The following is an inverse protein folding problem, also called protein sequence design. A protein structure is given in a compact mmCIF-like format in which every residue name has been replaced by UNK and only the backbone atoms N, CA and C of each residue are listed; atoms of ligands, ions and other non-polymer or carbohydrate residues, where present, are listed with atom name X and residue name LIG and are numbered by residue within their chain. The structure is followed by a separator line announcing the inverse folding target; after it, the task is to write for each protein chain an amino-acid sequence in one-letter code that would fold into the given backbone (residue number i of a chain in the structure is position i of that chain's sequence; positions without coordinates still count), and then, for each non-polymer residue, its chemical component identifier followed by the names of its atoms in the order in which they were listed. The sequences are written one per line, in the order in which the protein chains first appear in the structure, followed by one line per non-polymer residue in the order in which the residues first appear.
data_IF_528696791249
#
_entry.id   IF_528696791249
#
_cell.length_a   1.000
_cell.length_b   1.000
_cell.length_c   1.000
_cell.angle_alpha   90.00
_cell.angle_beta   90.00
_cell.angle_gamma   90.00
#
_symmetry.space_group_name_H-M   'P 1'
#
loop_
_entity.id
_entity.type
_entity.pdbx_description
1 polymer ?
#
# COMPACT_ATOMS: atom_id res chain seq x y z
N UNK A 1 -24.56 -26.18 5.32
CA UNK A 1 -24.86 -24.74 4.45
C UNK A 1 -23.36 -24.41 3.80
N UNK A 2 -23.24 -24.45 2.76
CA UNK A 2 -21.98 -23.97 2.24
C UNK A 2 -22.22 -22.92 0.89
N UNK A 3 -21.89 -21.55 1.11
CA UNK A 3 -22.27 -20.86 -0.08
C UNK A 3 -21.54 -19.30 -0.37
N UNK A 4 -21.57 -18.78 -1.62
CA UNK A 4 -20.15 -18.04 -1.53
C UNK A 4 -21.08 -16.98 -2.38
N UNK A 5 -20.39 -15.56 -1.65
CA UNK A 5 -21.22 -14.29 -2.05
C UNK A 5 -20.33 -13.28 -2.34
N UNK A 6 -21.03 -12.56 -3.74
CA UNK A 6 -20.06 -11.93 -4.47
C UNK A 6 -20.46 -10.38 -4.22
N UNK A 7 -21.65 -10.06 -3.44
CA UNK A 7 -21.97 -8.79 -2.91
C UNK A 7 -22.85 -8.51 -1.51
N UNK A 8 -23.01 -7.69 -1.31
CA UNK A 8 -23.57 -6.90 -0.11
C UNK A 8 -22.98 -7.69 0.93
N UNK A 9 -21.78 -8.32 0.97
CA UNK A 9 -20.79 -8.85 1.75
C UNK A 9 -20.94 -8.30 3.17
N UNK A 10 -20.66 -6.92 3.74
CA UNK A 10 -20.60 -6.15 4.76
C UNK A 10 -22.02 -6.43 5.04
N UNK A 11 -23.01 -6.34 5.06
CA UNK A 11 -24.51 -6.56 5.20
C UNK A 11 -24.69 -8.08 5.80
N UNK A 12 -24.18 -8.77 5.10
CA UNK A 12 -24.18 -10.66 5.80
C UNK A 12 -23.25 -10.29 7.23
N UNK A 13 -22.18 -10.16 7.10
CA UNK A 13 -21.31 -9.94 8.16
C UNK A 13 -22.16 -9.21 9.55
N UNK A 14 -22.57 -7.84 8.98
CA UNK A 14 -23.24 -7.26 9.89
C UNK A 14 -24.62 -8.40 10.80
N UNK A 15 -25.33 -8.92 10.07
CA UNK A 15 -26.10 -9.90 10.20
C UNK A 15 -25.46 -11.17 11.05
N UNK A 16 -24.73 -11.76 10.88
CA UNK A 16 -24.09 -12.85 11.69
C UNK A 16 -23.49 -11.84 12.90
N UNK A 17 -23.07 -10.92 13.16
CA UNK A 17 -22.71 -9.96 14.35
C UNK A 17 -23.77 -9.83 15.23
N UNK A 18 -25.37 -9.83 14.59
CA UNK A 18 -25.99 -9.26 15.43
C UNK A 18 -26.74 -10.00 15.94
N UNK A 19 -26.95 -11.59 14.95
CA UNK A 19 -27.54 -12.93 15.46
C UNK A 19 -26.80 -13.54 16.41
N UNK A 20 -25.33 -13.26 16.74
CA UNK A 20 -24.26 -14.18 17.84
C UNK A 20 -24.70 -14.13 19.10
N UNK A 21 -24.41 -14.67 19.99
CA UNK A 21 -25.01 -14.65 21.26
C UNK A 21 -24.23 -14.63 22.27
N UNK A 22 -22.98 -15.43 22.19
CA UNK A 22 -21.57 -15.95 22.65
C UNK A 22 -20.28 -15.57 22.42
N UNK A 23 -20.42 -15.98 21.55
CA UNK A 23 -18.69 -15.79 20.86
C UNK A 23 -18.24 -15.32 19.66
N UNK A 24 -17.88 -14.23 19.32
CA UNK A 24 -16.95 -13.81 17.73
C UNK A 24 -15.66 -13.92 17.68
N UNK A 25 -15.29 -14.83 16.97
CA UNK A 25 -13.46 -14.75 16.50
C UNK A 25 -13.46 -13.81 15.50
N UNK A 26 -12.89 -12.98 15.32
CA UNK A 26 -11.98 -12.19 13.57
C UNK A 26 -10.59 -12.33 13.72
N UNK A 27 -10.30 -12.60 12.23
CA UNK A 27 -8.72 -12.48 11.83
C UNK A 27 -9.26 -11.78 10.70
N UNK A 28 -8.59 -10.49 10.71
CA UNK A 28 -8.78 -9.69 9.09
C UNK A 28 -7.26 -8.59 9.11
N UNK A 29 -7.03 -8.64 8.21
CA UNK A 29 -5.80 -7.67 7.75
C UNK A 29 -6.17 -6.80 7.89
N UNK A 30 -7.20 -5.63 7.38
CA UNK A 30 -7.63 -4.43 7.46
C UNK A 30 -9.34 -4.06 8.02
N UNK A 31 -9.48 -3.11 9.21
CA UNK A 31 -10.85 -2.91 9.36
C UNK A 31 -10.73 -1.40 9.90
N UNK A 32 -11.38 -0.75 8.99
CA UNK A 32 -11.87 0.74 9.32
C UNK A 32 -13.31 0.87 9.01
N UNK A 33 -14.07 0.23 8.65
CA UNK A 33 -15.76 0.04 8.41
C UNK A 33 -16.54 0.11 9.43
N UNK A 34 -17.00 1.35 9.60
CA UNK A 34 -18.18 1.95 11.14
C UNK A 34 -19.15 1.10 11.58
N UNK A 35 -19.80 0.80 10.29
CA UNK A 35 -21.00 0.00 10.56
C UNK A 35 -20.62 -1.64 11.32
N UNK A 36 -20.06 -2.07 10.52
CA UNK A 36 -18.79 -3.30 11.29
C UNK A 36 -18.35 -3.31 12.65
N UNK A 37 -17.77 -1.85 12.64
CA UNK A 37 -17.39 -1.80 13.81
C UNK A 37 -18.43 -1.85 15.24
N UNK A 38 -19.79 -0.87 15.02
CA UNK A 38 -21.17 -0.27 15.85
C UNK A 38 -21.54 -1.38 16.20
N UNK A 39 -21.58 -2.35 15.19
CA UNK A 39 -22.08 -4.24 15.08
C UNK A 39 -21.38 -4.72 16.28
N UNK A 40 -20.09 -4.99 16.50
CA UNK A 40 -19.23 -5.41 17.26
C UNK A 40 -19.40 -4.53 18.39
N UNK A 41 -19.58 -3.43 18.61
CA UNK A 41 -19.47 -2.86 20.13
C UNK A 41 -21.32 -3.04 20.81
N UNK A 42 -22.15 -2.99 19.67
CA UNK A 42 -23.36 -3.75 20.13
C UNK A 42 -23.49 -5.04 20.53
N UNK A 43 -22.58 -5.90 19.84
CA UNK A 43 -22.01 -7.16 20.46
C UNK A 43 -21.43 -7.50 21.65
N UNK A 44 -20.69 -6.71 21.90
CA UNK A 44 -20.13 -6.69 23.34
C UNK A 44 -21.07 -5.95 24.69
N UNK A 45 -22.12 -4.90 23.97
CA UNK A 45 -23.36 -4.59 24.98
C UNK A 45 -24.24 -5.34 25.19
N UNK A 46 -24.15 -6.48 24.29
CA UNK A 46 -25.15 -7.68 24.45
C UNK A 46 -25.08 -9.13 25.56
N UNK A 47 -23.07 -8.74 25.96
CA UNK A 47 -22.48 -9.63 26.68
C UNK A 47 -21.66 -10.74 25.98
N UNK A 48 -21.56 -10.77 23.98
CA UNK A 48 -20.99 -11.67 23.61
C UNK A 48 -20.04 -11.44 24.03
N UNK A 49 -19.10 -12.47 23.99
CA UNK A 49 -17.46 -12.34 23.44
C UNK A 49 -17.16 -12.02 22.17
N UNK A 50 -15.91 -10.92 22.07
CA UNK A 50 -15.69 -10.53 20.63
C UNK A 50 -14.21 -10.65 20.75
N UNK A 51 -13.10 -11.77 19.93
CA UNK A 51 -12.02 -11.28 20.37
C UNK A 51 -11.09 -11.26 18.42
N UNK A 52 -10.50 -10.11 18.66
CA UNK A 52 -10.39 -9.24 17.41
C UNK A 52 -8.43 -9.32 17.22
N UNK A 53 -8.24 -10.14 16.12
CA UNK A 53 -7.02 -9.97 15.06
C UNK A 53 -6.37 -9.11 14.22
N UNK A 54 -5.72 -8.19 14.12
CA UNK A 54 -5.56 -7.14 13.25
C UNK A 54 -4.22 -6.99 12.87
N UNK A 55 -3.62 -6.82 11.68
CA UNK A 55 -2.00 -6.04 11.80
C UNK A 55 -1.85 -4.30 12.40
N UNK A 56 -0.87 -4.14 12.78
CA UNK A 56 -0.14 -3.47 13.73
C UNK A 56 0.33 -2.17 12.12
N UNK A 57 -0.66 -1.64 11.83
CA UNK A 57 -0.24 -0.54 10.56
C UNK A 57 -1.00 0.76 11.02
N UNK A 58 -0.85 1.78 9.53
CA UNK A 58 -1.48 2.84 9.67
C UNK A 58 -3.13 2.82 9.77
N UNK A 59 -3.14 1.77 8.91
CA UNK A 59 -4.65 1.63 7.96
C UNK A 59 -5.85 0.98 9.59
N UNK A 60 -5.12 0.72 10.04
CA UNK A 60 -5.82 -0.14 11.96
C UNK A 60 -5.29 1.14 12.82
N UNK A 61 -4.17 1.55 12.81
CA UNK A 61 -3.91 2.10 13.72
C UNK A 61 -3.80 3.92 14.23
N UNK A 62 -3.75 4.26 12.58
CA UNK A 62 -3.28 5.59 12.29
C UNK A 62 -4.66 6.94 12.92
N UNK A 63 -4.38 7.90 13.17
CA UNK A 63 -5.26 8.94 12.92
C UNK A 63 -6.47 8.85 12.75
N UNK A 64 -6.84 8.13 11.88
CA UNK A 64 -8.37 8.24 11.36
C UNK A 64 -8.82 6.38 11.42
N UNK A 65 -8.03 5.34 12.01
CA UNK A 65 -8.49 4.43 12.38
C UNK A 65 -9.80 4.33 13.29
N UNK A 66 -9.85 3.12 13.59
CA UNK A 66 -11.26 2.80 14.75
C UNK A 66 -10.87 2.96 16.13
N UNK A 67 -11.97 3.40 16.88
CA UNK A 67 -11.71 3.93 18.03
C UNK A 67 -11.44 2.46 18.90
N UNK A 68 -10.30 1.74 18.64
CA UNK A 68 -10.55 0.48 19.86
C UNK A 68 -10.22 0.56 20.91
N UNK A 69 -10.04 2.01 21.65
CA UNK A 69 -10.32 2.49 23.04
C UNK A 69 -11.26 2.54 23.96
N UNK A 70 -12.32 2.63 23.07
CA UNK A 70 -14.36 2.07 23.30
C UNK A 70 -13.97 1.00 23.14
N UNK A 71 -13.88 0.01 22.19
CA UNK A 71 -13.75 -1.59 21.47
C UNK A 71 -13.00 -2.51 23.19
N UNK A 72 -11.73 -1.87 23.88
CA UNK A 72 -11.28 -2.71 24.75
C UNK A 72 -12.33 -2.35 26.10
N UNK A 73 -13.10 -0.85 26.22
CA UNK A 73 -13.83 -0.80 27.52
C UNK A 73 -14.59 -1.29 27.25
N UNK A 74 -15.05 -2.01 26.57
CA UNK A 74 -16.21 -2.53 26.08
C UNK A 74 -16.18 -3.96 26.29
N UNK A 75 -14.89 -4.52 26.91
CA UNK A 75 -14.67 -5.91 27.27
C UNK A 75 -13.82 -6.75 25.78
N UNK A 76 -14.24 -5.76 24.95
CA UNK A 76 -13.72 -6.92 23.58
C UNK A 76 -11.93 -6.73 23.76
N UNK A 77 -11.62 -8.10 23.11
CA UNK A 77 -10.02 -8.68 23.07
C UNK A 77 -9.50 -7.96 22.13
N UNK A 78 -8.19 -7.71 22.23
CA UNK A 78 -7.33 -7.57 20.59
C UNK A 78 -6.16 -7.68 21.09
N UNK A 79 -5.99 -8.33 19.80
CA UNK A 79 -4.53 -8.11 19.60
C UNK A 79 -3.76 -7.71 18.47
N UNK A 80 -2.27 -7.49 17.88
CA UNK A 80 -2.32 -6.92 16.70
C UNK A 80 -1.00 -7.53 16.49
N UNK A 81 -0.56 -8.14 15.06
CA UNK A 81 0.30 -8.49 14.79
C UNK A 81 1.33 -7.56 13.96
N UNK A 82 2.39 -7.74 14.32
CA UNK A 82 3.34 -6.39 13.92
C UNK A 82 4.03 -7.10 12.48
N UNK A 83 3.67 -6.14 11.32
CA UNK A 83 4.47 -5.75 10.03
C UNK A 83 5.47 -6.87 9.96
N UNK A 84 6.52 -6.68 10.50
CA UNK A 84 7.86 -6.74 10.30
C UNK A 84 8.26 -8.08 10.69
N UNK A 85 7.17 -8.72 11.28
CA UNK A 85 7.35 -10.02 11.61
C UNK A 85 6.42 -11.49 10.57
N UNK A 86 5.03 -11.06 10.79
CA UNK A 86 4.39 -12.06 9.80
C UNK A 86 3.30 -10.79 9.16
N UNK A 87 3.42 -11.22 7.79
CA UNK A 87 2.28 -10.60 6.70
C UNK A 87 0.87 -11.70 7.13
N UNK A 88 0.16 -11.29 8.19
CA UNK A 88 -1.17 -11.62 8.93
C UNK A 88 -2.31 -10.91 7.40
N UNK A 89 -3.09 -11.82 6.61
CA UNK A 89 -3.09 -11.19 5.06
C UNK A 89 -5.09 -12.37 5.88
N UNK A 90 -5.18 -12.79 6.71
CA UNK A 90 -6.38 -13.35 6.70
C UNK A 90 -7.86 -12.42 6.72
N UNK A 91 -8.81 -12.98 6.35
CA UNK A 91 -10.65 -12.53 6.24
C UNK A 91 -11.06 -13.34 6.80
N UNK A 92 -11.02 -13.61 7.94
CA UNK A 92 -12.44 -14.72 8.19
C UNK A 92 -13.09 -14.16 9.77
N UNK A 93 -13.74 -15.03 9.88
CA UNK A 93 -14.85 -14.68 11.13
C UNK A 93 -15.78 -15.84 11.35
N UNK A 94 -15.61 -16.15 12.74
CA UNK A 94 -16.64 -17.35 13.20
C UNK A 94 -17.46 -16.77 14.60
N UNK A 95 -18.79 -17.36 13.86
CA UNK A 95 -19.93 -16.76 14.76
C UNK A 95 -20.15 -17.86 15.71
N UNK A 96 -20.15 -17.76 17.30
CA UNK A 96 -21.16 -19.08 18.49
C UNK A 96 -19.41 -20.54 18.15
N UNK A 97 -19.37 -20.61 17.36
CA UNK A 97 -18.04 -21.55 17.29
C UNK A 97 -18.78 -22.49 15.68
N UNK A 98 -20.29 -22.14 15.27
CA UNK A 98 -21.01 -22.95 14.14
C UNK A 98 -21.00 -22.23 13.02
N UNK A 99 -20.37 -20.78 12.72
CA UNK A 99 -20.73 -19.80 11.10
C UNK A 99 -19.66 -19.44 11.09
N UNK A 100 -18.84 -19.73 10.06
CA UNK A 100 -17.42 -19.82 9.61
C UNK A 100 -17.66 -18.57 8.35
N UNK A 101 -17.02 -17.39 8.34
CA UNK A 101 -17.19 -16.36 7.32
C UNK A 101 -15.63 -16.52 6.86
N UNK A 102 -15.24 -16.41 5.43
CA UNK A 102 -13.77 -16.51 5.31
C UNK A 102 -13.93 -16.01 3.60
N UNK A 103 -12.68 -14.96 3.23
CA UNK A 103 -12.46 -14.45 1.95
C UNK A 103 -11.66 -13.94 1.63
N UNK A 104 -11.92 -12.91 0.87
CA UNK A 104 -10.54 -12.01 0.23
C UNK A 104 -11.02 -10.62 1.01
N UNK A 105 -12.44 -10.40 1.25
CA UNK A 105 -12.89 -8.95 2.34
C UNK A 105 -12.27 -8.52 3.12
N UNK A 106 -11.79 -7.73 2.92
CA UNK A 106 -10.68 -6.84 4.58
C UNK A 106 -12.14 -5.82 4.87
N UNK A 107 -11.99 -5.97 5.94
CA UNK A 107 -13.27 -5.19 6.99
C UNK A 107 -13.17 -3.59 6.74
N UNK A 108 -13.03 -3.20 5.09
CA UNK A 108 -12.65 -1.38 5.15
C UNK A 108 -14.21 -0.86 4.16
N UNK A 109 -13.68 0.58 3.66
CA UNK A 109 -14.40 0.69 2.76
C UNK A 109 -14.07 1.00 0.97
N UNK A 110 -12.61 0.67 0.96
CA UNK A 110 -12.19 -0.04 -0.46
C UNK A 110 -12.89 -1.09 -0.68
N UNK A 111 -13.05 -2.22 0.36
CA UNK A 111 -13.31 -3.28 0.02
C UNK A 111 -14.62 -3.34 -0.39
N UNK A 112 -15.49 -2.31 -0.10
CA UNK A 112 -16.75 -2.67 -0.47
C UNK A 112 -17.35 -1.75 -1.54
N UNK A 113 -16.20 -0.88 -1.74
CA UNK A 113 -16.80 0.52 -2.71
C UNK A 113 -16.05 0.30 -3.92
N UNK A 114 -14.91 -0.58 -4.15
CA UNK A 114 -14.05 -0.54 -5.26
C UNK A 114 -13.37 -1.94 -5.81
N UNK A 115 -13.25 -2.72 -4.82
CA UNK A 115 -12.18 -3.70 -4.96
C UNK A 115 -13.47 -5.06 -5.32
N UNK A 116 -13.38 -6.01 -6.43
CA UNK A 116 -13.70 -7.37 -6.77
C UNK A 116 -13.71 -8.45 -5.29
N UNK A 117 -14.08 -8.33 -4.58
CA UNK A 117 -14.13 -9.00 -3.43
C UNK A 117 -15.41 -10.45 -3.62
N UNK A 118 -15.02 -11.45 -2.81
CA UNK A 118 -15.78 -12.92 -2.45
C UNK A 118 -15.59 -12.93 -0.67
N UNK A 119 -16.44 -14.05 -0.31
CA UNK A 119 -16.46 -14.50 0.68
C UNK A 119 -17.50 -15.93 0.62
N UNK A 120 -16.91 -17.04 1.14
CA UNK A 120 -17.78 -17.97 1.63
C UNK A 120 -18.53 -18.08 3.14
N UNK A 121 -19.95 -18.12 3.14
CA UNK A 121 -20.06 -18.51 4.47
C UNK A 121 -20.44 -20.32 4.45
N UNK A 122 -20.30 -20.37 6.01
CA UNK A 122 -20.15 -22.10 6.11
C UNK A 122 -21.02 -22.45 7.45
N UNK A 123 -21.28 -23.34 7.75
CA UNK A 123 -21.76 -24.16 8.89
C UNK A 123 -20.96 -25.03 9.24
N UNK A 124 -20.46 -26.38 8.31
CA UNK A 124 -19.74 -27.22 8.16
C UNK A 124 -18.47 -27.17 9.25
N UNK A 125 -18.95 -28.12 10.22
CA UNK A 125 -18.59 -27.71 11.98
C UNK A 125 -16.71 -28.67 11.85
N UNK A 126 -16.70 -29.30 10.73
CA UNK A 126 -15.12 -29.81 11.07
C UNK A 126 -14.10 -28.40 10.30
N UNK A 127 -14.91 -27.65 9.26
CA UNK A 127 -13.99 -26.62 8.79
C UNK A 127 -14.15 -25.10 9.95
N UNK A 128 -15.52 -25.31 10.80
CA UNK A 128 -15.35 -23.78 11.60
C UNK A 128 -14.57 -24.51 12.78
N UNK A 129 -14.21 -25.34 13.41
CA UNK A 129 -13.19 -26.48 14.55
C UNK A 129 -11.89 -26.11 13.86
N UNK A 130 -11.32 -26.15 12.46
CA UNK A 130 -10.01 -25.83 11.98
C UNK A 130 -9.85 -24.68 12.46
N UNK A 131 -10.74 -23.36 12.02
CA UNK A 131 -10.03 -21.89 11.73
C UNK A 131 -9.88 -21.95 12.96
N UNK A 132 -11.27 -22.54 14.18
CA UNK A 132 -10.99 -21.95 15.19
C UNK A 132 -9.51 -22.08 16.35
N UNK A 133 -9.49 -23.58 15.71
CA UNK A 133 -8.01 -23.60 16.30
C UNK A 133 -6.71 -23.31 15.87
N UNK A 134 -6.73 -22.75 14.22
CA UNK A 134 -5.77 -21.89 13.78
C UNK A 134 -5.77 -20.45 14.31
N UNK A 135 -6.92 -20.16 14.52
CA UNK A 135 -7.14 -18.70 15.61
C UNK A 135 -6.80 -18.38 17.12
N UNK A 136 -7.32 -19.85 17.35
CA UNK A 136 -6.20 -19.98 19.42
C UNK A 136 -4.71 -19.97 19.14
N UNK A 137 -4.55 -20.77 18.10
CA UNK A 137 -2.66 -21.00 17.99
C UNK A 137 -2.10 -19.70 17.31
N UNK A 138 -2.39 -19.20 16.58
CA UNK A 138 -2.40 -17.82 16.07
C UNK A 138 -1.89 -16.92 17.36
N UNK A 139 -3.58 -16.48 17.82
CA UNK A 139 -3.70 -15.61 19.21
C UNK A 139 -2.29 -16.21 20.24
N UNK A 140 -2.53 -17.35 20.80
CA UNK A 140 -1.35 -17.59 22.00
C UNK A 140 -0.13 -17.43 20.95
N UNK A 141 0.19 -16.76 20.27
CA UNK A 141 1.87 -16.69 19.53
C UNK A 141 1.73 -14.90 19.66
N UNK A 142 0.46 -14.41 19.95
CA UNK A 142 0.42 -12.72 20.03
C UNK A 142 0.10 -12.15 21.91
N UNK A 143 0.44 -10.89 21.99
CA UNK A 143 -0.01 -10.30 22.90
C UNK A 143 -1.21 -9.32 23.05
N UNK A 144 -2.07 -9.89 23.72
CA UNK A 144 -3.59 -9.10 24.30
C UNK A 144 -3.46 -7.69 24.78
N UNK A 145 -3.91 -6.90 23.92
CA UNK A 145 -3.63 -5.20 24.02
C UNK A 145 -4.93 -4.87 25.34
N UNK A 146 -3.94 -4.20 26.21
CA UNK A 146 -4.98 -3.95 27.69
C UNK A 146 -4.80 -2.22 27.02
N UNK A 147 -4.09 -2.11 26.42
CA UNK A 147 -4.44 0.27 25.97
C UNK A 147 -4.17 0.29 24.95
N UNK A 148 -4.82 1.08 24.29
CA UNK A 148 -4.80 1.61 22.82
C UNK A 148 -4.82 2.94 22.56
N UNK A 149 -4.15 3.27 21.70
CA UNK A 149 -3.99 4.67 21.01
C UNK A 149 -3.48 4.70 19.89
N UNK A 150 -3.66 5.53 18.93
CA UNK A 150 -3.58 5.79 17.66
C UNK A 150 -2.41 6.34 17.37
N UNK A 151 -1.38 6.09 16.63
CA UNK A 151 -0.15 5.56 16.14
C UNK A 151 -0.32 7.28 15.41
N UNK A 152 0.45 8.11 15.40
CA UNK A 152 0.85 9.30 14.70
C UNK A 152 1.36 8.78 13.70
N UNK A 153 0.99 9.42 12.81
CA UNK A 153 1.69 9.40 11.25
C UNK A 153 3.34 10.32 11.43
N UNK A 154 3.44 10.62 11.72
CA UNK A 154 4.36 11.57 12.78
C UNK A 154 5.56 10.38 13.03
N UNK A 155 5.21 8.99 13.90
CA UNK A 155 5.78 8.40 14.78
C UNK A 155 5.94 7.31 13.34
N UNK A 156 6.32 6.90 12.44
CA UNK A 156 6.08 5.76 11.52
C UNK A 156 6.64 5.56 10.95
N UNK A 157 7.47 4.74 10.59
CA UNK A 157 9.08 4.24 10.06
C UNK A 157 8.62 4.26 8.30
N UNK A 158 9.11 5.65 8.12
CA UNK A 158 9.23 5.78 6.59
C UNK A 158 8.98 4.58 5.26
N UNK A 159 9.79 3.59 6.14
CA UNK A 159 9.65 2.88 4.91
C UNK A 159 7.99 1.65 5.05
N UNK A 160 7.62 1.87 6.08
CA UNK A 160 6.49 1.39 5.82
C UNK A 160 5.44 1.88 5.63
N UNK A 161 5.10 3.44 6.03
CA UNK A 161 4.53 4.35 4.86
C UNK A 161 4.89 4.36 3.61
N UNK A 162 6.05 4.27 3.08
CA UNK A 162 5.80 4.39 1.50
C UNK A 162 5.93 2.84 0.69
N UNK A 163 5.60 1.67 1.52
CA UNK A 163 5.24 0.46 1.24
C UNK A 163 3.86 0.71 0.89
N UNK A 164 3.04 0.97 2.33
CA UNK A 164 2.06 1.00 2.01
C UNK A 164 0.81 2.40 1.72
N UNK A 165 1.69 3.20 1.36
CA UNK A 165 1.15 4.73 1.07
C UNK A 165 -0.12 4.33 0.11
N UNK A 166 0.27 3.63 -1.13
CA UNK A 166 -1.16 3.52 -1.71
C UNK A 166 -2.27 2.84 -1.79
N UNK A 167 -2.23 2.33 -0.56
CA UNK A 167 -3.76 1.07 -0.28
C UNK A 167 -4.15 2.16 1.38
N UNK A 168 -3.25 2.56 1.56
CA UNK A 168 -3.65 4.04 2.66
C UNK A 168 -4.27 5.42 1.77
N UNK A 169 -4.08 5.55 1.00
CA UNK A 169 -4.70 6.87 -0.03
C UNK A 169 -5.65 6.57 -0.53
N UNK A 170 -5.75 4.96 -0.85
CA UNK A 170 -7.32 4.88 -1.69
C UNK A 170 -8.46 4.23 -0.50
N UNK A 171 -7.71 4.08 0.65
CA UNK A 171 -8.75 3.55 1.89
C UNK A 171 -9.17 4.94 2.38
N UNK A 172 -8.62 5.95 2.30
CA UNK A 172 -8.81 7.30 2.90
C UNK A 172 -9.95 8.03 2.23
N UNK A 173 -9.42 7.57 0.61
CA UNK A 173 -10.38 8.45 -0.29
C UNK A 173 -11.97 7.75 -0.45
N UNK A 174 -11.98 6.00 -0.06
CA UNK A 174 -13.19 5.69 0.03
C UNK A 174 -14.01 6.07 1.24
N UNK A 175 -13.07 6.59 2.34
CA UNK A 175 -13.78 6.98 4.05
C UNK A 175 -14.36 8.31 3.59
N UNK A 176 -13.53 8.99 2.86
CA UNK A 176 -14.04 10.78 2.56
C UNK A 176 -15.35 10.65 1.39
N UNK A 177 -15.00 9.68 0.75
CA UNK A 177 -16.62 9.83 -0.28
C UNK A 177 -18.22 8.85 0.74
N UNK A 178 -17.37 8.57 1.36
CA UNK A 178 -18.24 7.73 2.40
C UNK A 178 -18.82 8.67 3.68
N UNK A 179 -18.27 9.93 4.04
CA UNK A 179 -18.07 11.42 5.14
C UNK A 179 -17.52 10.73 6.11
N UNK A 180 -16.82 9.99 6.44
CA UNK A 180 -16.03 9.51 7.46
C UNK A 180 -14.97 10.40 8.12
N UNK A 181 -14.05 10.61 6.92
CA UNK A 181 -12.77 11.81 7.03
C UNK A 181 -13.09 12.78 6.23
N UNK A 182 -12.02 14.02 6.60
CA UNK A 182 -12.19 14.79 5.73
C UNK A 182 -11.37 15.13 4.63
N UNK A 183 -10.80 15.50 3.31
CA UNK A 183 -9.85 15.63 2.55
C UNK A 183 -8.50 15.88 2.60
N UNK A 184 -8.71 16.66 3.98
CA UNK A 184 -7.17 17.09 4.95
C UNK A 184 -6.49 16.04 5.27
N UNK A 185 -6.77 14.19 5.75
CA UNK A 185 -6.27 13.44 5.59
C UNK A 185 -5.44 12.99 4.52
N UNK A 186 -5.80 12.91 3.34
CA UNK A 186 -5.54 12.87 2.53
C UNK A 186 -4.34 13.15 1.90
N UNK A 187 -4.57 15.06 2.06
CA UNK A 187 -3.39 15.98 1.90
C UNK A 187 -2.33 16.07 2.85
N UNK A 188 -2.16 15.27 4.26
CA UNK A 188 -1.60 15.38 5.07
C UNK A 188 -0.36 14.35 4.64
N UNK A 189 -1.71 13.33 4.76
CA UNK A 189 0.07 11.57 4.28
C UNK A 189 0.23 11.95 2.58
N UNK A 190 0.16 12.81 2.13
CA UNK A 190 0.66 13.47 0.87
C UNK A 190 1.53 14.12 1.22
N UNK A 191 2.04 15.00 1.90
CA UNK A 191 2.81 15.87 2.56
C UNK A 191 4.06 14.97 3.31
N UNK A 192 3.17 14.13 4.19
CA UNK A 192 4.27 13.26 5.04
C UNK A 192 5.29 12.44 4.18
N UNK A 193 4.75 11.92 2.98
CA UNK A 193 5.37 11.05 1.78
C UNK A 193 6.40 12.29 1.80
N UNK A 194 5.95 13.51 0.99
CA UNK A 194 6.71 14.01 0.00
C UNK A 194 7.90 14.41 1.43
N UNK A 195 7.59 14.74 2.86
CA UNK A 195 8.53 15.04 3.54
C UNK A 195 9.45 14.12 3.66
N UNK A 196 9.44 13.23 3.88
CA UNK A 196 10.21 11.81 3.82
C UNK A 196 11.13 11.70 2.67
N UNK A 197 10.80 11.74 1.64
CA UNK A 197 11.53 11.97 0.24
C UNK A 197 12.35 13.31 0.38
N UNK A 198 12.05 14.38 0.60
CA UNK A 198 12.75 15.68 1.09
C UNK A 198 14.27 15.23 2.45
N UNK A 199 13.75 14.74 3.48
CA UNK A 199 14.02 13.92 4.58
C UNK A 199 15.87 13.00 4.14
N UNK A 200 14.58 12.31 3.47
CA UNK A 200 15.71 11.01 3.09
C UNK A 200 16.91 11.66 1.91
N UNK A 201 16.92 12.50 1.30
CA UNK A 201 17.43 13.39 0.36
C UNK A 201 18.38 14.44 1.06
N UNK A 202 17.79 14.99 2.19
CA UNK A 202 18.95 15.68 3.30
C UNK A 202 19.91 14.59 4.22
N UNK A 203 19.49 13.39 4.34
CA UNK A 203 20.09 12.73 5.27
C UNK A 203 21.04 11.77 4.54
N UNK A 204 21.02 11.24 3.04
CA UNK A 204 21.86 11.19 2.20
C UNK A 204 22.95 12.20 1.93
N UNK A 205 22.70 13.90 2.12
CA UNK A 205 23.84 14.83 2.14
C UNK A 205 24.72 14.71 3.56
N UNK A 206 24.47 14.12 4.44
CA UNK A 206 25.26 13.66 5.61
C UNK A 206 25.51 12.30 5.64
N UNK A 207 25.11 11.17 5.64
CA UNK A 207 26.09 9.86 5.48
C UNK A 207 27.04 9.38 4.24
N UNK A 208 27.54 10.54 3.99
CA UNK A 208 28.62 10.28 3.29
C UNK A 208 29.83 9.86 3.38
N UNK A 209 30.34 9.32 4.59
CA UNK A 209 31.01 8.85 5.61
C UNK A 209 31.29 7.55 5.32
N UNK A 210 30.76 6.37 5.09
CA UNK A 210 30.80 4.78 4.87
C UNK A 210 31.30 4.24 4.47
N UNK A 211 30.18 4.04 3.16
CA UNK A 211 30.52 3.24 2.10
C UNK A 211 30.13 3.83 0.69
N UNK A 212 31.12 3.54 -0.11
CA UNK A 212 31.09 4.16 -1.62
C UNK A 212 30.18 3.18 -2.50
N UNK A 213 29.11 2.98 -2.03
CA UNK A 213 28.51 1.87 -3.17
C UNK A 213 28.69 2.47 -4.59
N UNK A 214 28.24 1.35 -5.35
CA UNK A 214 28.60 1.96 -6.88
C UNK A 214 27.13 0.83 -7.89
N UNK A 215 26.88 1.58 -8.86
CA UNK A 215 26.01 1.01 -9.37
C UNK A 215 26.47 -0.26 -10.55
N UNK A 216 25.93 -1.82 -10.66
CA UNK A 216 26.07 -2.61 -11.36
C UNK A 216 26.14 -2.21 -12.76
N UNK A 217 25.41 -1.80 -13.37
CA UNK A 217 24.82 -1.56 -14.82
C UNK A 217 23.99 -0.46 -14.72
N UNK A 218 24.00 -0.08 -16.54
CA UNK A 218 23.43 1.04 -16.09
C UNK A 218 21.88 1.63 -15.64
N UNK A 219 21.21 2.57 -14.95
CA UNK A 219 20.11 2.99 -15.43
C UNK A 219 19.78 3.90 -16.90
N UNK A 220 18.73 3.52 -17.30
CA UNK A 220 18.64 4.01 -18.62
C UNK A 220 16.75 3.78 -18.59
N UNK A 221 16.69 4.44 -19.45
CA UNK A 221 14.88 4.57 -20.39
C UNK A 221 14.75 4.34 -21.57
N UNK A 222 13.81 3.60 -21.50
CA UNK A 222 13.13 3.31 -22.83
C UNK A 222 12.32 4.43 -23.83
N UNK A 223 13.53 4.53 -24.96
CA UNK A 223 12.58 6.07 -26.43
C UNK A 223 13.19 5.78 -27.35
N UNK A 224 12.71 6.39 -28.17
CA UNK A 224 12.50 6.24 -29.54
C UNK A 224 14.10 7.38 -29.88
N UNK A 225 15.38 7.11 -30.24
CA UNK A 225 16.48 7.54 -31.05
C UNK A 225 16.73 7.62 -32.02
N UNK A 226 16.72 8.94 -32.79
CA UNK A 226 17.16 9.16 -34.10
C UNK A 226 16.19 8.31 -35.12
N UNK A 227 15.19 8.44 -34.85
CA UNK A 227 14.00 7.81 -35.49
C UNK A 227 13.49 5.81 -35.40
N UNK A 228 14.28 5.34 -34.54
CA UNK A 228 14.48 4.14 -33.92
C UNK A 228 14.03 3.97 -32.87
N UNK A 229 13.15 3.00 -32.76
CA UNK A 229 12.16 2.97 -31.39
C UNK A 229 12.65 1.14 -30.59
N UNK A 230 12.29 1.83 -29.60
CA UNK A 230 12.91 0.48 -28.65
C UNK A 230 14.47 0.74 -28.34
N UNK A 231 14.78 1.74 -27.83
CA UNK A 231 16.26 2.33 -27.71
C UNK A 231 16.42 2.62 -25.65
N UNK A 232 17.56 2.34 -25.68
CA UNK A 232 17.99 2.50 -24.26
C UNK A 232 18.58 4.22 -23.94
N UNK A 233 18.18 5.44 -24.04
CA UNK A 233 18.80 6.22 -23.44
C UNK A 233 19.32 6.26 -21.84
N UNK A 234 20.63 6.26 -21.81
CA UNK A 234 21.41 6.00 -20.09
C UNK A 234 21.02 7.03 -19.67
N UNK A 235 20.65 7.23 -18.66
CA UNK A 235 20.55 8.17 -17.44
C UNK A 235 21.75 8.06 -16.03
N UNK A 236 21.99 6.90 -15.51
CA UNK A 236 22.36 6.55 -14.69
C UNK A 236 23.50 5.80 -15.08
N UNK A 237 25.14 5.81 -15.16
CA UNK A 237 25.81 5.21 -16.00
C UNK A 237 26.60 3.74 -14.94
N UNK A 238 26.68 2.95 -15.14
CA UNK A 238 27.54 1.63 -14.17
C UNK A 238 28.92 2.01 -14.06
N UNK A 239 28.90 2.17 -12.71
CA UNK A 239 30.07 2.25 -11.58
C UNK A 239 30.12 3.25 -11.13
N UNK A 240 28.82 4.16 -11.07
CA UNK A 240 28.56 5.48 -10.81
C UNK A 240 28.44 5.48 -9.45
N UNK A 241 29.08 6.62 -8.48
CA UNK A 241 29.17 6.20 -6.82
C UNK A 241 27.89 7.02 -6.74
N UNK A 242 27.37 6.43 -5.63
CA UNK A 242 26.16 6.47 -4.49
C UNK A 242 26.72 7.55 -3.42
N UNK A 243 25.50 8.40 -3.36
CA UNK A 243 23.85 8.73 -3.97
C UNK A 243 24.52 9.62 -5.37
N UNK A 244 23.40 9.65 -6.31
CA UNK A 244 23.80 10.22 -7.57
C UNK A 244 22.46 10.16 -7.79
N UNK A 245 22.29 11.71 -8.42
CA UNK A 245 20.76 12.10 -9.05
C UNK A 245 21.39 12.44 -10.20
N UNK A 246 20.62 12.21 -11.58
CA UNK A 246 20.66 12.67 -13.00
C UNK A 246 19.66 12.96 -13.95
N UNK A 247 19.41 14.36 -14.45
CA UNK A 247 18.12 14.46 -15.06
C UNK A 247 18.35 14.47 -16.69
N UNK A 248 17.70 13.19 -17.84
CA UNK A 248 17.44 13.63 -19.07
C UNK A 248 16.19 14.40 -19.00
N UNK A 249 16.46 15.05 -20.02
CA UNK A 249 15.50 15.62 -21.26
C UNK A 249 14.70 14.86 -22.05
N UNK A 250 13.35 14.69 -22.77
CA UNK A 250 13.05 14.29 -23.78
C UNK A 250 11.99 14.75 -24.23
N UNK A 251 11.40 14.10 -25.28
CA UNK A 251 10.17 15.09 -25.86
C UNK A 251 9.33 13.98 -26.61
N UNK A 252 8.16 14.68 -27.15
CA UNK A 252 6.87 13.32 -27.66
C UNK A 252 7.95 13.34 -29.20
N UNK A 253 7.19 12.18 -29.84
CA UNK A 253 7.73 11.65 -30.94
C UNK A 253 6.65 11.78 -32.01
N UNK A 254 5.40 11.46 -31.95
CA UNK A 254 4.55 11.56 -32.48
C UNK A 254 2.88 13.20 -32.66
N UNK A 255 2.81 13.58 -33.54
CA UNK A 255 1.95 14.62 -33.61
C UNK A 255 1.08 13.98 -32.59
N UNK A 256 0.44 15.07 -31.62
CA UNK A 256 -1.07 15.01 -30.92
C UNK A 256 -1.03 13.80 -29.71
N UNK A 257 0.55 13.46 -29.35
CA UNK A 257 0.13 12.42 -28.62
C UNK A 257 -0.06 12.68 -27.28
N UNK A 258 -1.16 11.39 -26.25
CA UNK A 258 -1.87 11.49 -26.00
C UNK A 258 -1.13 11.19 -24.70
N UNK A 259 -0.64 10.62 -24.62
CA UNK A 259 0.26 9.99 -23.17
C UNK A 259 2.02 9.45 -23.53
N UNK A 260 2.48 9.42 -22.74
CA UNK A 260 3.59 8.77 -22.83
C UNK A 260 4.23 8.69 -21.74
N UNK A 261 4.72 7.12 -21.86
CA UNK A 261 5.36 6.39 -20.47
C UNK A 261 6.99 6.31 -20.26
N UNK A 262 7.24 6.57 -19.38
CA UNK A 262 8.43 6.56 -18.91
C UNK A 262 8.52 5.29 -18.31
N UNK A 263 9.49 4.19 -19.11
CA UNK A 263 10.27 3.13 -18.86
C UNK A 263 11.54 3.34 -18.26
N UNK A 264 11.70 3.12 -16.79
CA UNK A 264 13.11 2.75 -16.39
C UNK A 264 13.63 1.29 -16.58
N UNK A 265 14.95 1.09 -16.93
CA UNK A 265 15.71 -0.18 -17.78
C UNK A 265 16.98 -0.13 -16.56
N UNK A 266 17.41 -1.48 -16.33
CA UNK A 266 18.61 -1.80 -15.58
C UNK A 266 19.35 -2.83 -16.46
N UNK A 267 20.53 -2.21 -16.92
CA UNK A 267 21.66 -3.39 -18.37
C UNK A 267 22.07 -2.00 -19.32
N UNK A 268 22.94 -2.77 -19.64
CA UNK A 268 23.87 -1.99 -20.45
C UNK A 268 23.49 -2.11 -22.30
N UNK A 269 22.45 -3.08 -21.98
CA UNK A 269 22.24 -2.92 -23.75
C UNK A 269 21.87 -1.52 -24.60
N UNK A 270 21.84 -1.33 -26.01
CA UNK A 270 20.90 0.08 -26.70
C UNK A 270 19.86 -0.49 -27.07
N UNK A 271 19.30 -1.62 -26.98
CA UNK A 271 18.16 -2.39 -27.24
C UNK A 271 17.60 -2.63 -25.81
N UNK A 272 16.43 -1.66 -26.00
CA UNK A 272 15.94 -1.38 -24.62
C UNK A 272 14.71 -2.83 -24.31
N UNK A 273 14.75 -4.10 -25.48
CA UNK A 273 14.34 -5.24 -24.99
C UNK A 273 14.78 -6.35 -24.12
N UNK A 274 16.08 -5.67 -24.36
CA UNK A 274 17.44 -6.69 -23.55
C UNK A 274 18.13 -6.40 -22.22
N UNK A 275 17.16 -5.36 -21.85
CA UNK A 275 17.23 -4.82 -20.57
C UNK A 275 15.96 -5.26 -19.76
N UNK A 276 16.59 -5.03 -18.20
CA UNK A 276 15.50 -5.74 -17.09
C UNK A 276 14.65 -4.63 -16.76
N UNK A 277 13.06 -4.08 -16.98
CA UNK A 277 12.42 -3.38 -16.96
C UNK A 277 12.38 -3.23 -15.45
N UNK A 278 12.63 -2.07 -14.72
CA UNK A 278 12.57 -1.71 -13.11
C UNK A 278 11.27 -1.53 -12.52
N UNK A 279 10.97 0.05 -13.91
CA UNK A 279 9.71 0.41 -13.02
C UNK A 279 9.05 1.09 -14.43
N UNK A 280 7.13 1.15 -14.87
CA UNK A 280 7.18 2.03 -15.77
C UNK A 280 5.77 3.18 -15.20
N UNK A 281 6.55 4.45 -15.39
CA UNK A 281 5.20 5.90 -15.09
C UNK A 281 5.01 5.78 -16.48
N UNK A 282 3.12 6.40 -16.72
CA UNK A 282 2.88 6.88 -17.58
C UNK A 282 2.01 8.08 -16.94
N UNK A 283 1.90 9.19 -18.39
CA UNK A 283 1.59 10.24 -18.31
C UNK A 283 0.58 10.40 -19.08
N UNK A 284 -0.66 10.61 -18.98
CA UNK A 284 -2.01 10.92 -20.05
C UNK A 284 -2.15 11.77 -19.70
N UNK A 285 -3.05 12.66 -20.50
CA UNK A 285 -3.78 13.86 -20.97
C UNK A 285 -2.90 14.95 -21.68
N UNK A 286 -2.07 14.50 -22.61
CA UNK A 286 -0.51 15.29 -22.68
C UNK A 286 -1.15 16.40 -23.67
N UNK A 287 -0.76 17.65 -23.57
CA UNK A 287 -1.02 18.24 -24.89
C UNK A 287 -1.34 18.41 -26.11
N UNK A 288 -2.46 18.34 -27.13
CA UNK A 288 -1.94 17.83 -28.51
C UNK A 288 -1.29 19.05 -29.58
N UNK A 289 -0.16 18.83 -29.48
CA UNK A 289 0.91 19.81 -30.07
C UNK A 289 1.89 18.65 -30.78
N UNK A 290 2.56 19.08 -31.73
CA UNK A 290 3.62 18.62 -33.10
C UNK A 290 4.41 17.91 -32.35
N UNK A 291 4.91 16.55 -32.83
CA UNK A 291 6.03 16.11 -32.40
C UNK A 291 6.95 16.40 -31.91
N UNK A 292 8.03 16.62 -30.78
CA UNK A 292 8.92 17.20 -30.56
C UNK A 292 9.02 18.45 -29.35
N UNK A 293 7.40 19.14 -29.31
CA UNK A 293 6.89 20.48 -28.82
C UNK A 293 6.57 19.92 -27.46
N UNK A 294 5.55 18.77 -26.86
CA UNK A 294 5.90 18.68 -25.66
C UNK A 294 7.15 18.22 -25.44
N UNK A 295 7.86 18.60 -24.55
CA UNK A 295 8.94 18.42 -23.29
C UNK A 295 8.48 17.60 -22.07
N UNK A 296 9.67 17.10 -21.52
CA UNK A 296 9.70 16.05 -20.36
C UNK A 296 11.22 16.20 -19.58
N UNK A 297 11.01 16.16 -18.22
CA UNK A 297 12.37 16.12 -17.46
C UNK A 297 12.12 14.91 -16.95
N UNK A 298 12.79 13.92 -17.04
CA UNK A 298 12.72 12.64 -16.52
C UNK A 298 13.86 12.56 -15.32
N UNK A 299 13.91 12.86 -14.02
CA UNK A 299 14.99 12.84 -12.67
C UNK A 299 14.96 11.92 -12.29
N UNK A 300 16.07 11.02 -11.81
CA UNK A 300 16.25 9.39 -11.22
C UNK A 300 17.63 9.91 -10.27
N UNK A 301 16.77 9.53 -9.10
CA UNK A 301 17.92 9.41 -8.27
C UNK A 301 17.83 7.90 -7.30
N UNK A 302 19.66 8.27 -6.98
CA UNK A 302 19.34 6.39 -6.51
C UNK A 302 20.13 6.92 -5.20
N UNK A 303 20.19 6.39 -3.69
CA UNK A 303 20.69 6.30 -3.20
C UNK A 303 21.97 5.24 -2.27
N UNK A 304 22.34 5.59 -1.55
CA UNK A 304 23.49 4.75 -0.95
C UNK A 304 23.29 3.32 -0.58
N UNK A 305 21.72 3.05 -0.35
CA UNK A 305 20.59 1.85 0.33
C UNK A 305 20.17 1.14 -0.67
N UNK A 306 20.35 1.53 -2.23
CA UNK A 306 19.31 1.26 -3.41
C UNK A 306 18.32 1.33 -3.68
N UNK A 307 17.76 3.01 -2.61
CA UNK A 307 16.20 3.62 -2.94
C UNK A 307 16.89 4.46 -4.39
N UNK A 308 15.78 3.88 -5.38
CA UNK A 308 15.42 4.49 -6.84
C UNK A 308 14.60 5.53 -6.55
N UNK A 309 14.50 6.92 -6.86
CA UNK A 309 13.36 7.63 -7.04
C UNK A 309 13.44 8.48 -8.26
N UNK A 310 12.20 8.17 -9.17
CA UNK A 310 12.05 8.82 -10.40
C UNK A 310 11.12 9.26 -10.60
N UNK A 311 11.23 10.57 -10.95
CA UNK A 311 10.46 11.86 -11.15
C UNK A 311 10.03 11.74 -12.41
N UNK A 312 8.89 11.82 -12.97
CA UNK A 312 8.78 12.38 -14.60
C UNK A 312 7.78 13.19 -14.65
N UNK A 313 8.10 14.42 -15.32
CA UNK A 313 7.51 15.93 -15.51
C UNK A 313 7.39 15.85 -17.00
N UNK A 314 5.89 16.47 -17.59
CA UNK A 314 5.93 17.13 -18.68
C UNK A 314 5.67 18.68 -18.40
N UNK A 315 6.96 19.18 -19.49
CA UNK A 315 7.41 20.42 -18.98
C UNK A 315 6.41 21.88 -19.36
N UNK A 316 5.75 21.55 -20.38
CA UNK A 316 4.79 21.74 -20.92
C UNK A 316 3.42 22.34 -19.65
N UNK A 317 3.17 21.46 -19.24
CA UNK A 317 1.85 21.52 -18.27
C UNK A 317 2.00 21.64 -16.23
N UNK A 318 3.80 21.56 -16.25
CA UNK A 318 3.89 20.71 -14.79
C UNK A 318 3.26 19.88 -14.35
N UNK A 319 2.73 18.41 -15.35
CA UNK A 319 2.00 17.43 -14.77
C UNK A 319 3.32 16.30 -14.54
N UNK A 320 3.32 16.20 -12.98
CA UNK A 320 3.96 14.71 -13.20
C UNK A 320 3.64 13.91 -12.46
N UNK A 321 4.58 12.38 -12.66
CA UNK A 321 3.83 11.45 -11.82
C UNK A 321 5.44 11.04 -11.50
N UNK A 322 5.66 10.26 -9.99
CA UNK A 322 6.70 9.37 -9.06
C UNK A 322 6.70 8.20 -9.26
N UNK A 323 7.80 7.24 -9.30
CA UNK A 323 7.86 6.00 -8.79
C UNK A 323 9.32 6.07 -7.70
N UNK A 324 9.16 4.90 -6.96
CA UNK A 324 10.40 4.17 -6.38
C UNK A 324 10.18 2.77 -6.36
N UNK A 325 11.73 2.34 -6.34
CA UNK A 325 11.96 1.12 -6.83
C UNK A 325 13.48 1.20 -5.57
N UNK A 326 13.61 -0.59 -5.08
CA UNK A 326 14.19 -0.69 -4.37
C UNK A 326 15.39 -1.71 -5.08
N UNK A 327 16.26 -1.09 -5.63
CA UNK A 327 17.34 -0.96 -6.00
C UNK A 327 18.69 -1.70 -5.40
N UNK A 328 18.46 -2.05 -4.37
CA UNK A 328 19.62 -2.73 -3.05
C UNK A 328 20.09 -3.98 -4.33
N UNK A 329 19.70 -4.80 -4.82
CA UNK A 329 20.04 -5.95 -5.49
C UNK A 329 20.90 -5.22 -6.74
N UNK A 330 20.89 -3.76 -7.43
CA UNK A 330 21.44 -3.66 -8.41
C UNK A 330 23.16 -2.77 -8.15
N UNK A 331 23.13 -2.53 -6.72
CA UNK A 331 24.16 -1.84 -5.96
C UNK A 331 25.56 -3.16 -5.74
N UNK A 332 26.79 -2.87 -5.98
CA UNK A 332 27.72 -2.83 -5.57
C UNK A 332 28.20 -2.15 -4.06
N UNK A 333 28.01 -2.53 -2.69
CA UNK A 333 28.42 -2.33 -1.40
C UNK A 333 29.88 -2.39 -1.08
#
# INVERSE_FOLDING_TARGET
MIQAYFNQIQKRIVEEINNSNKDIIIAVAWFTQHDLFNAIINALDRGVNVSLILIKDIINCGDYGLDFSLYLQKGGKLCFVNTRNILMHNKFCIFDGSILITGSYNWTYSAERRNAENIIITDEGNVCEDYTKYFTDLWNQLTEVNEYSHISISDIDADSLIQEYNDIVEEYKCMHESNVIKSDAINLINEYRKNISVNKLATIVTQVNRQNPTLKMNIGMRCRMKGVDNRTLNIIKQGQKLPFTNTVDTQTTIDNQKRCPCVVLFGNSIDAAKNRELLKIVLDNLPQLKAGEVKFKTKVTIDTNGYMHVEFVCVNTGISKEAFYNCSELINY
#
